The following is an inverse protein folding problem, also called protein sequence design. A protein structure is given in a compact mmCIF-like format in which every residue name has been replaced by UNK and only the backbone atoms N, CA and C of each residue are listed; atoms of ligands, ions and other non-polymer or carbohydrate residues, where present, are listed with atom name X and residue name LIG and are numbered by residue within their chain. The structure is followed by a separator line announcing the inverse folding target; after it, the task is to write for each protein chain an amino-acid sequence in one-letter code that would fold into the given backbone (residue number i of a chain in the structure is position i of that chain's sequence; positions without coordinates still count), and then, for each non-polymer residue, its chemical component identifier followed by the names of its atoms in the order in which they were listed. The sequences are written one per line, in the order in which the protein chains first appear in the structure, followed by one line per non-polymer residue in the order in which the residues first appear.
data_IF_233113691885
#
_entry.id   IF_233113691885
#
_cell.length_a   1.000
_cell.length_b   1.000
_cell.length_c   1.000
_cell.angle_alpha   90.00
_cell.angle_beta   90.00
_cell.angle_gamma   90.00
#
_symmetry.space_group_name_H-M   'P 1'
#
loop_
_entity.id
_entity.type
_entity.pdbx_description
1 polymer ?
#
# COMPACT_ATOMS: atom_id res chain seq x y z
N UNK A 1 0.78 2.52 -4.50
CA UNK A 1 0.94 2.21 -3.36
C UNK A 1 0.79 1.21 -2.75
N UNK A 2 0.10 0.61 -2.30
CA UNK A 2 -0.19 -1.05 -1.56
C UNK A 2 1.00 -1.49 -2.09
N UNK A 3 1.91 -2.42 -3.23
CA UNK A 3 2.62 -2.86 -3.15
C UNK A 3 4.32 -1.96 -2.98
N UNK A 4 4.14 -0.41 -2.70
CA UNK A 4 5.15 -0.25 -2.41
C UNK A 4 5.75 -0.12 -1.16
N UNK A 5 3.94 -0.06 -0.24
CA UNK A 5 4.24 0.25 1.14
C UNK A 5 4.23 -1.70 1.89
N UNK A 6 3.10 -2.36 1.30
CA UNK A 6 2.60 -3.59 2.04
C UNK A 6 3.89 -4.34 1.16
N UNK A 7 4.33 -4.48 0.33
CA UNK A 7 5.05 -5.03 -0.71
C UNK A 7 4.11 -6.48 -1.72
N UNK A 8 2.95 -5.69 -1.66
CA UNK A 8 1.72 -6.75 -2.14
C UNK A 8 1.61 -6.22 -3.64
N UNK A 9 1.51 -7.85 -4.52
CA UNK A 9 1.30 -7.11 -5.46
C UNK A 9 0.19 -5.75 -6.56
N UNK A 10 0.40 -5.73 -7.54
CA UNK A 10 -0.20 -4.10 -8.02
C UNK A 10 -1.95 -5.04 -8.29
N UNK A 11 -2.63 -4.60 -7.46
CA UNK A 11 -3.72 -4.64 -7.62
C UNK A 11 -4.83 -4.13 -8.95
N UNK A 12 -4.71 -2.70 -9.78
CA UNK A 12 -4.82 -2.00 -10.54
C UNK A 12 -3.74 -1.72 -11.49
N UNK A 13 -4.21 -1.44 -12.87
CA UNK A 13 -3.39 -0.46 -13.87
C UNK A 13 -3.59 0.52 -14.23
N UNK A 14 -2.56 1.78 -14.06
CA UNK A 14 -2.99 3.28 -14.02
C UNK A 14 -2.44 3.47 -15.59
N UNK A 15 -3.07 4.29 -16.35
CA UNK A 15 -2.50 4.64 -17.69
C UNK A 15 -2.99 5.97 -17.63
N UNK A 16 -1.71 6.70 -18.20
CA UNK A 16 -1.73 8.25 -17.91
C UNK A 16 -2.40 8.91 -19.56
N UNK A 17 -3.38 9.66 -19.25
CA UNK A 17 -4.61 10.03 -20.61
C UNK A 17 -3.95 11.00 -21.27
N UNK A 18 -2.92 11.62 -20.70
CA UNK A 18 -2.20 13.03 -21.53
C UNK A 18 -0.79 12.76 -21.03
N UNK A 19 0.09 13.20 -21.39
CA UNK A 19 1.48 13.72 -21.50
C UNK A 19 2.06 14.22 -19.70
N UNK A 20 2.16 13.09 -19.09
CA UNK A 20 2.28 13.09 -17.96
C UNK A 20 3.86 13.11 -17.55
N UNK A 21 4.47 14.37 -17.10
CA UNK A 21 5.80 13.83 -15.71
C UNK A 21 5.40 13.45 -14.71
N UNK A 22 6.47 12.52 -14.19
CA UNK A 22 5.84 11.83 -13.02
C UNK A 22 7.25 11.42 -12.26
N UNK A 23 7.51 11.83 -11.04
CA UNK A 23 8.19 11.10 -10.02
C UNK A 23 8.13 10.21 -9.53
N UNK A 24 9.32 9.29 -9.68
CA UNK A 24 8.96 7.20 -8.92
C UNK A 24 9.63 8.01 -7.52
N UNK A 25 9.57 7.06 -6.60
CA UNK A 25 9.50 7.20 -5.47
C UNK A 25 10.13 5.72 -4.94
N UNK A 26 11.35 5.27 -4.61
CA UNK A 26 11.54 3.96 -4.71
C UNK A 26 11.08 3.84 -2.83
N UNK A 27 10.96 2.24 -2.45
CA UNK A 27 11.15 1.75 -1.53
C UNK A 27 11.96 2.03 -0.51
N UNK A 28 13.53 1.83 -1.17
CA UNK A 28 14.24 1.91 -0.15
C UNK A 28 14.80 3.29 0.58
N UNK A 29 14.47 4.46 -0.39
CA UNK A 29 13.97 5.59 0.12
C UNK A 29 13.10 5.94 1.36
N UNK A 30 12.17 5.36 1.09
CA UNK A 30 10.81 5.32 2.43
C UNK A 30 11.21 4.78 3.80
N UNK A 31 11.71 3.45 3.74
CA UNK A 31 12.81 3.51 5.07
C UNK A 31 13.20 4.00 5.87
N UNK A 32 14.16 4.92 5.72
CA UNK A 32 14.85 5.74 6.38
C UNK A 32 13.97 6.38 7.16
N UNK A 33 12.86 7.07 6.34
CA UNK A 33 11.82 7.80 6.99
C UNK A 33 10.96 7.13 7.92
N UNK A 34 10.72 6.15 7.17
CA UNK A 34 9.84 5.59 8.23
C UNK A 34 10.33 5.10 9.90
N UNK A 35 11.49 5.07 9.66
CA UNK A 35 12.47 4.49 10.88
C UNK A 35 12.49 5.73 12.08
N UNK A 36 12.67 7.03 11.10
CA UNK A 36 12.88 8.38 12.00
C UNK A 36 11.50 8.98 12.56
N UNK A 37 10.15 8.47 11.88
CA UNK A 37 8.92 8.76 12.31
C UNK A 37 8.08 7.79 12.16
N UNK A 38 8.10 7.04 13.50
CA UNK A 38 6.81 5.78 13.04
C UNK A 38 5.08 6.13 13.26
N UNK A 39 4.91 7.27 13.40
CA UNK A 39 3.67 7.67 13.63
C UNK A 39 3.12 7.91 12.34
N UNK A 40 4.02 7.69 11.25
CA UNK A 40 3.49 7.94 9.57
C UNK A 40 3.32 6.52 9.20
N UNK A 41 3.46 5.16 10.12
CA UNK A 41 3.44 4.21 9.43
C UNK A 41 1.81 3.73 9.86
N UNK A 42 1.54 4.37 10.96
CA UNK A 42 -0.37 4.61 11.37
C UNK A 42 -0.84 4.77 10.41
N UNK A 43 -0.74 6.38 9.92
CA UNK A 43 -1.48 7.71 9.31
C UNK A 43 -1.31 6.57 7.97
N UNK A 44 -0.21 6.13 7.24
CA UNK A 44 -0.56 5.58 6.31
C UNK A 44 -0.68 4.41 6.13
N UNK A 45 -1.13 3.54 7.34
CA UNK A 45 -2.46 2.45 7.73
C UNK A 45 -3.44 2.48 7.00
N UNK A 46 -3.71 3.86 7.95
CA UNK A 46 -5.09 4.09 7.77
C UNK A 46 -5.61 4.16 6.40
N UNK A 47 -5.03 4.89 5.96
CA UNK A 47 -5.45 5.54 4.31
C UNK A 47 -5.43 4.49 3.37
N UNK A 48 -4.46 3.51 3.06
CA UNK A 48 -4.41 2.62 2.76
C UNK A 48 -5.33 1.23 3.35
N UNK A 49 -6.21 1.37 4.15
CA UNK A 49 -7.31 0.63 3.99
C UNK A 49 -8.17 1.10 3.79
N UNK A 50 -8.46 2.43 3.99
CA UNK A 50 -9.85 2.99 3.24
C UNK A 50 -9.78 2.99 1.90
N UNK A 51 -8.57 3.22 1.14
CA UNK A 51 -8.26 2.80 0.04
C UNK A 51 -8.92 1.03 -0.65
N UNK A 52 -8.46 0.39 -0.13
CA UNK A 52 -8.38 -1.29 -0.32
C UNK A 52 -9.64 -1.58 0.12
N UNK A 53 -10.76 -1.20 0.89
CA UNK A 53 -12.26 -1.18 0.91
C UNK A 53 -12.67 -0.37 -0.21
N UNK A 54 -12.36 0.52 -0.58
CA UNK A 54 -12.64 1.05 -1.55
C UNK A 54 -12.67 0.39 -3.12
N UNK A 55 -11.40 0.04 -3.61
CA UNK A 55 -10.92 -0.52 -4.74
C UNK A 55 -11.59 -2.17 -4.23
N UNK A 56 -12.21 -2.61 -3.37
CA UNK A 56 -12.52 -4.05 -3.41
C UNK A 56 -14.12 -3.84 -3.89
N UNK A 57 -14.76 -2.75 -3.34
CA UNK A 57 -16.06 -2.50 -3.71
C UNK A 57 -16.18 -2.00 -4.96
N UNK A 58 -14.92 -1.84 -5.68
CA UNK A 58 -15.29 -1.15 -6.95
C UNK A 58 -14.90 -2.77 -8.42
N UNK A 59 -14.27 -3.67 -7.25
CA UNK A 59 -13.94 -5.18 -8.00
C UNK A 59 -15.02 -6.02 -7.62
N UNK A 60 -16.18 -6.07 -6.76
CA UNK A 60 -17.17 -6.87 -6.59
C UNK A 60 -18.08 -7.35 -8.08
N UNK A 61 -18.16 -6.29 -9.09
CA UNK A 61 -18.08 -7.11 -9.72
C UNK A 61 -17.30 -8.49 -10.97
N UNK A 62 -15.91 -8.34 -10.51
CA UNK A 62 -15.29 -9.58 -11.20
C UNK A 62 -14.92 -10.97 -10.04
N UNK A 63 -16.07 -11.35 -9.42
CA UNK A 63 -15.63 -12.41 -8.83
C UNK A 63 -14.81 -12.60 -7.70
N UNK A 64 -14.74 -12.90 -6.56
CA UNK A 64 -14.23 -13.87 -5.86
C UNK A 64 -12.76 -13.90 -5.53
N UNK A 65 -12.32 -12.91 -4.71
CA UNK A 65 -10.85 -12.76 -4.18
C UNK A 65 -10.90 -13.59 -3.06
N UNK A 66 -10.20 -14.32 -2.97
CA UNK A 66 -10.44 -15.10 -1.68
C UNK A 66 -9.99 -14.39 0.04
N UNK A 67 -10.52 -15.25 0.74
CA UNK A 67 -10.21 -14.64 2.51
C UNK A 67 -8.92 -14.83 2.54
N UNK A 68 -7.68 -14.24 2.23
CA UNK A 68 -6.63 -14.43 2.39
C UNK A 68 -6.20 -13.51 3.86
N UNK A 69 -5.55 -14.28 4.50
CA UNK A 69 -5.61 -13.74 6.12
C UNK A 69 -5.12 -12.28 6.13
N UNK A 70 -6.36 -11.76 6.59
CA UNK A 70 -6.40 -10.01 7.06
C UNK A 70 -5.37 -9.56 7.76
N UNK A 71 -4.25 -9.94 7.58
CA UNK A 71 -2.95 -9.02 8.22
C UNK A 71 -3.08 -7.30 8.24
N UNK A 72 -3.16 -7.31 9.42
CA UNK A 72 -3.14 -5.58 9.31
C UNK A 72 -2.64 -4.56 8.03
N UNK A 73 -2.51 -4.18 7.71
CA UNK A 73 -2.13 -3.50 6.76
C UNK A 73 -0.63 -2.95 7.67
N UNK A 74 -0.65 -2.18 8.50
CA UNK A 74 0.13 -2.08 9.90
C UNK A 74 1.16 -3.27 9.97
N UNK A 75 0.75 -4.23 10.22
CA UNK A 75 1.75 -5.20 9.99
C UNK A 75 2.91 -5.75 8.95
N UNK A 76 2.04 -5.66 7.51
CA UNK A 76 1.89 -5.70 6.03
C UNK A 76 3.10 -4.37 6.40
N UNK A 77 3.45 -3.36 6.99
CA UNK A 77 3.84 -2.20 6.34
C UNK A 77 5.57 -2.49 7.31
N UNK A 78 4.91 -2.66 8.36
CA UNK A 78 5.92 -3.16 9.26
C UNK A 78 7.28 -4.85 8.50
N UNK A 79 6.20 -5.19 8.42
CA UNK A 79 7.17 -6.56 7.85
C UNK A 79 8.10 -6.85 6.78
N UNK A 80 7.03 -5.65 5.77
CA UNK A 80 8.01 -5.18 4.34
C UNK A 80 9.06 -4.00 4.58
N UNK A 81 9.06 -3.33 5.22
CA UNK A 81 10.46 -2.33 5.72
C UNK A 81 11.05 -2.88 6.70
N UNK A 82 10.58 -4.07 7.52
CA UNK A 82 11.81 -4.68 8.35
C UNK A 82 11.69 -3.52 10.19
N UNK A 83 10.81 -2.66 9.91
CA UNK A 83 10.65 -1.71 11.13
C UNK A 83 10.55 -2.58 12.63
N UNK A 84 10.96 -1.91 13.38
CA UNK A 84 10.84 -2.54 14.70
C UNK A 84 10.02 -2.32 15.23
N UNK A 85 9.33 -2.51 16.45
CA UNK A 85 7.89 -2.56 17.57
C UNK A 85 7.86 -1.13 18.00
#
# INVERSE_FOLDING_TARGET
EMGLLTGEPRTATVLAVDETEVLEINNLCLKPILEENPELVDSLSKIIEERRVILDKLEEHTKERQIADKTSVFDSIKKFFGLKD
#
